data_IF_966485245579
#
_entry.id   IF_966485245579
#
_cell.length_a   1.000
_cell.length_b   1.000
_cell.length_c   1.000
_cell.angle_alpha   90.00
_cell.angle_beta   90.00
_cell.angle_gamma   90.00
#
_symmetry.space_group_name_H-M   'P 1'
#
loop_
_entity.id
_entity.type
_entity.pdbx_description
1 polymer ?
#
# COMPACT_ATOMS: atom_id res chain seq x y z
N UNK A 1 4.32 -6.57 -19.62
CA UNK A 1 4.02 -5.93 -18.46
C UNK A 1 3.69 -6.82 -17.54
N UNK A 2 4.06 -6.59 -15.74
CA UNK A 2 4.20 -7.98 -15.37
C UNK A 2 2.66 -7.92 -14.28
N UNK A 3 2.47 -8.94 -14.82
CA UNK A 3 0.86 -9.44 -14.05
C UNK A 3 0.04 -9.08 -12.90
N UNK A 4 1.44 -8.77 -12.47
CA UNK A 4 1.43 -8.81 -10.27
C UNK A 4 1.07 -7.09 -10.37
N UNK A 5 1.43 -6.22 -11.50
CA UNK A 5 1.29 -4.77 -11.61
C UNK A 5 -0.25 -4.65 -11.24
N UNK A 6 -0.65 -3.36 -10.79
CA UNK A 6 -1.95 -2.53 -10.75
C UNK A 6 -1.99 -1.07 -11.89
N UNK A 7 -3.02 -1.07 -12.51
CA UNK A 7 -3.32 -0.18 -13.70
C UNK A 7 -3.20 1.26 -12.78
N UNK A 8 -3.50 1.36 -11.82
CA UNK A 8 -3.23 2.35 -11.00
C UNK A 8 -3.01 2.00 -9.43
N UNK A 9 -1.99 2.45 -8.36
CA UNK A 9 -1.59 2.67 -7.53
C UNK A 9 -2.93 3.05 -6.66
N UNK A 10 -2.41 1.93 -5.37
CA UNK A 10 -3.31 2.27 -4.62
C UNK A 10 -2.53 3.42 -3.53
N UNK A 11 -2.87 4.47 -2.85
CA UNK A 11 -2.37 5.53 -1.90
C UNK A 11 -2.62 4.79 -0.48
N UNK A 12 -1.49 4.30 0.38
CA UNK A 12 -2.13 4.09 2.31
C UNK A 12 -1.44 4.98 2.86
N UNK A 13 -1.81 5.21 3.85
CA UNK A 13 -0.96 5.70 5.21
C UNK A 13 -0.40 4.50 6.11
N UNK A 14 0.90 4.03 6.32
CA UNK A 14 1.57 3.29 6.94
C UNK A 14 2.25 4.15 7.89
N UNK A 15 1.88 2.51 8.87
CA UNK A 15 3.09 3.16 10.91
C UNK A 15 2.95 4.88 11.11
N UNK A 16 3.67 5.57 11.29
CA UNK A 16 3.47 6.85 11.68
C UNK A 16 2.86 7.47 10.97
N UNK A 17 1.92 7.29 9.57
CA UNK A 17 0.85 8.02 8.96
C UNK A 17 1.72 8.93 7.33
N UNK A 18 2.86 8.09 7.32
CA UNK A 18 3.39 8.23 6.37
C UNK A 18 2.63 7.23 5.07
N UNK A 19 2.50 8.50 3.78
CA UNK A 19 1.72 8.00 2.40
C UNK A 19 2.94 6.96 1.42
N UNK A 20 2.13 5.60 1.06
CA UNK A 20 3.12 4.73 0.70
C UNK A 20 2.15 4.14 -0.77
N UNK A 21 2.94 4.14 -1.90
CA UNK A 21 1.70 3.76 -3.20
C UNK A 21 2.11 1.78 -3.36
N UNK A 22 0.88 1.59 -3.43
CA UNK A 22 1.17 0.18 -3.25
C UNK A 22 0.85 -0.42 -4.78
N UNK A 23 1.70 -0.47 -5.43
CA UNK A 23 1.77 -0.61 -7.10
C UNK A 23 1.43 -1.50 -7.86
N UNK A 24 1.39 -2.85 -6.92
CA UNK A 24 1.18 -4.55 -7.03
C UNK A 24 0.72 -5.40 -6.30
N UNK A 25 0.46 -6.69 -6.16
CA UNK A 25 -0.15 -7.79 -5.70
C UNK A 25 0.79 -8.29 -4.76
N UNK A 26 1.94 -8.11 -4.75
CA UNK A 26 3.07 -8.59 -3.98
C UNK A 26 3.68 -7.15 -2.80
N UNK A 27 3.10 -6.20 -3.46
CA UNK A 27 3.43 -4.88 -2.42
C UNK A 27 1.91 -4.99 -1.49
N UNK A 28 0.92 -5.44 -1.88
CA UNK A 28 -0.36 -5.07 -1.45
C UNK A 28 -0.08 -6.32 0.04
N UNK A 29 0.41 -7.28 -0.77
CA UNK A 29 0.55 -8.47 -0.01
C UNK A 29 1.68 -8.43 1.61
N UNK A 30 2.47 -7.82 0.75
CA UNK A 30 3.63 -7.45 2.39
C UNK A 30 3.11 -6.76 2.98
N UNK A 31 2.15 -5.41 2.83
CA UNK A 31 1.36 -4.60 4.15
C UNK A 31 0.20 -5.91 4.66
N UNK A 32 -0.13 -6.49 4.00
CA UNK A 32 -1.34 -7.22 4.35
C UNK A 32 -0.82 -8.07 5.97
N UNK A 33 0.81 -9.01 5.33
CA UNK A 33 1.24 -9.81 6.30
C UNK A 33 2.27 -9.08 7.47
N UNK A 34 2.29 -7.51 7.06
CA UNK A 34 2.59 -6.65 8.65
C UNK A 34 1.41 -6.49 9.31
N UNK A 35 0.42 -6.61 8.44
CA UNK A 35 -0.82 -5.68 9.55
C UNK A 35 -0.95 -6.60 11.19
N UNK A 36 -1.20 -5.82 11.71
CA UNK A 36 -1.52 -6.52 13.06
C UNK A 36 -2.67 -7.35 13.42
N UNK A 37 -1.79 -8.30 14.58
CA UNK A 37 -3.29 -9.26 14.44
C UNK A 37 -4.23 -9.28 15.35
N UNK A 38 -4.46 -8.01 16.21
CA UNK A 38 -5.24 -7.43 16.74
C UNK A 38 -6.44 -6.84 15.52
N UNK A 39 -6.33 -6.30 14.73
CA UNK A 39 -6.82 -5.49 13.96
C UNK A 39 -6.92 -6.71 12.13
N UNK A 40 -6.67 -7.76 12.49
CA UNK A 40 -7.09 -8.87 11.53
C UNK A 40 -8.93 -8.88 11.69
N UNK A 41 -8.95 -8.68 10.49
CA UNK A 41 -10.79 -8.93 10.49
C UNK A 41 -11.38 -10.19 9.25
N UNK A 42 -12.18 -10.58 8.71
CA UNK A 42 -12.52 -11.43 7.63
C UNK A 42 -12.30 -10.66 6.58
N UNK A 43 -12.08 -9.47 6.32
CA UNK A 43 -11.76 -8.59 5.20
C UNK A 43 -10.50 -8.64 5.03
N UNK A 44 -9.58 -8.70 5.98
CA UNK A 44 -8.14 -8.94 5.41
C UNK A 44 -7.86 -10.35 4.95
N UNK A 45 -8.69 -11.74 5.90
CA UNK A 45 -8.19 -12.69 5.11
C UNK A 45 -8.99 -13.13 3.55
N UNK A 46 -9.80 -12.11 3.28
CA UNK A 46 -10.11 -11.85 1.92
C UNK A 46 -9.25 -11.51 1.12
N UNK A 47 -8.58 -10.12 1.10
CA UNK A 47 -7.81 -9.50 0.15
C UNK A 47 -6.42 -10.25 0.50
N UNK A 48 -5.85 -10.81 1.58
CA UNK A 48 -5.02 -11.87 0.95
C UNK A 48 -5.02 -13.51 0.83
N UNK A 49 -6.37 -13.90 0.49
CA UNK A 49 -6.45 -15.07 -0.75
C UNK A 49 -6.57 -14.47 -1.86
N UNK A 50 -7.26 -13.33 -1.93
CA UNK A 50 -6.77 -12.74 -3.34
C UNK A 50 -5.67 -12.28 -4.02
N UNK A 51 -4.71 -11.94 -2.99
CA UNK A 51 -3.26 -11.68 -3.29
C UNK A 51 -2.78 -13.31 -3.55
N UNK A 52 -2.75 -14.00 -3.02
CA UNK A 52 -2.49 -15.75 -3.27
C UNK A 52 -2.90 -16.31 -4.89
N UNK A 53 -4.14 -15.94 -5.09
CA UNK A 53 -4.51 -16.14 -6.58
C UNK A 53 -3.92 -15.20 -7.44
N UNK A 54 -4.02 -14.08 -7.28
CA UNK A 54 -3.48 -13.60 -8.31
C UNK A 54 -1.78 -13.78 -8.69
N UNK A 55 -1.28 -14.38 -7.63
CA UNK A 55 -0.06 -14.46 -7.48
C UNK A 55 0.16 -16.16 -8.37
N UNK A 56 -0.81 -16.62 -8.66
CA UNK A 56 -1.06 -17.86 -9.14
C UNK A 56 -1.79 -17.50 -10.40
N UNK A 57 -1.91 -16.55 -10.84
CA UNK A 57 -2.25 -15.74 -12.82
C UNK A 57 -4.22 -16.76 -12.41
N UNK A 58 -4.53 -17.06 -11.14
CA UNK A 58 -6.29 -17.23 -10.92
C UNK A 58 -6.87 -16.09 -11.28
N UNK A 59 -6.63 -14.93 -11.16
CA UNK A 59 -7.26 -13.74 -10.99
C UNK A 59 -6.59 -12.38 -11.36
N UNK A 60 -6.85 -11.73 -12.25
CA UNK A 60 -6.14 -10.27 -12.21
C UNK A 60 -5.88 -9.48 -11.24
N UNK A 61 -4.77 -8.58 -10.97
CA UNK A 61 -4.30 -7.79 -10.35
C UNK A 61 -4.97 -6.66 -10.18
N UNK A 62 -6.08 -6.39 -10.85
CA UNK A 62 -7.15 -4.94 -10.71
C UNK A 62 -7.96 -5.81 -9.61
N UNK A 63 -8.62 -6.89 -9.74
CA UNK A 63 -9.07 -7.31 -8.62
C UNK A 63 -9.06 -7.11 -7.79
N UNK A 64 -7.48 -7.56 -7.23
CA UNK A 64 -6.74 -7.70 -6.28
C UNK A 64 -6.72 -6.12 -5.77
N UNK A 65 -6.76 -5.02 -6.33
CA UNK A 65 -6.43 -3.61 -6.19
C UNK A 65 -7.69 -3.00 -5.61
N UNK A 66 -8.83 -3.96 -6.47
CA UNK A 66 -10.09 -3.16 -5.71
C UNK A 66 -10.88 -3.60 -4.32
N UNK A 67 -10.26 -5.13 -4.32
CA UNK A 67 -10.47 -5.45 -2.70
C UNK A 67 -9.38 -5.00 -1.55
N UNK A 68 -8.12 -4.37 -1.99
CA UNK A 68 -7.54 -3.80 -1.72
C UNK A 68 -7.30 -2.50 -0.85
N UNK A 69 -8.35 -1.66 -2.09
CA UNK A 69 -8.62 -0.26 -1.55
C UNK A 69 -10.11 -0.58 -0.68
N UNK A 70 -11.11 -1.23 -0.92
CA UNK A 70 -12.40 -1.80 -0.20
C UNK A 70 -11.89 -1.61 1.13
N UNK A 71 -10.21 -2.67 1.31
CA UNK A 71 -9.96 -2.76 3.14
C UNK A 71 -9.03 -1.51 3.38
N UNK A 72 -8.20 -1.45 2.87
CA UNK A 72 -7.81 0.21 2.91
C UNK A 72 -8.97 1.26 3.54
N UNK A 73 -9.62 1.57 2.98
CA UNK A 73 -11.09 2.72 3.04
C UNK A 73 -11.81 2.00 4.74
N UNK A 74 -11.88 0.50 4.65
CA UNK A 74 -12.70 0.16 6.03
C UNK A 74 -12.08 0.18 7.22
N UNK A 75 -10.43 0.51 6.82
CA UNK A 75 -9.65 0.65 7.75
C UNK A 75 -8.92 2.43 7.85
N UNK A 76 -9.78 3.03 7.48
CA UNK A 76 -9.04 4.32 7.32
C UNK A 76 -7.98 4.75 7.06
N UNK A 77 -7.00 3.73 6.35
CA UNK A 77 -5.74 3.66 5.67
C UNK A 77 -5.81 4.27 4.61
N UNK A 78 -6.86 4.56 3.76
CA UNK A 78 -6.72 5.40 2.37
C UNK A 78 -5.44 6.95 2.54
N UNK A 79 -4.69 7.24 2.08
CA UNK A 79 -4.92 7.89 2.04
C UNK A 79 -5.29 9.33 0.78
N UNK A 80 -5.22 10.39 1.59
CA UNK A 80 -6.43 11.65 1.13
C UNK A 80 -5.52 11.28 -0.33
N UNK A 81 -6.74 11.31 -1.57
CA UNK A 81 -6.12 12.14 -2.90
C UNK A 81 -5.09 12.78 -2.50
N UNK A 82 -3.96 13.07 -3.00
CA UNK A 82 -2.82 13.59 -2.69
C UNK A 82 -2.72 14.33 -3.62
N UNK A 83 -3.81 15.25 -4.87
CA UNK A 83 -2.95 16.10 -5.46
C UNK A 83 -2.15 17.01 -4.74
N UNK A 84 -0.83 17.09 -5.28
CA UNK A 84 0.38 18.27 -4.79
C UNK A 84 0.56 18.12 -3.60
N UNK A 85 1.93 17.47 -3.14
CA UNK A 85 3.00 17.87 -2.90
C UNK A 85 4.13 16.67 -2.20
N UNK A 86 4.67 16.12 -2.97
CA UNK A 86 5.83 15.70 -2.85
C UNK A 86 7.19 16.75 -1.71
N UNK A 87 6.72 16.59 -0.42
CA UNK A 87 7.31 17.29 0.85
C UNK A 87 8.93 16.68 0.38
N UNK A 88 9.00 16.55 -0.56
CA UNK A 88 10.82 16.57 -0.70
C UNK A 88 11.76 17.76 -0.69
N UNK A 89 11.41 18.38 0.59
CA UNK A 89 12.19 19.80 1.33
C UNK A 89 12.36 19.40 2.47
N UNK A 90 13.22 18.05 3.15
CA UNK A 90 14.03 18.34 4.19
C UNK A 90 15.58 17.77 4.23
N UNK A 91 16.15 17.80 2.78
CA UNK A 91 17.36 17.88 3.54
C UNK A 91 17.78 18.89 4.23
N UNK A 92 17.89 18.75 5.76
CA UNK A 92 18.91 18.89 6.34
C UNK A 92 20.04 18.98 6.19
N UNK A 93 20.16 19.98 5.30
CA UNK A 93 21.69 20.92 5.44
C UNK A 93 22.04 20.72 6.79
N UNK A 94 23.19 20.08 7.57
CA UNK A 94 24.15 20.70 8.16
C UNK A 94 25.23 19.57 8.16
N UNK A 95 25.79 19.24 6.87
CA UNK A 95 27.66 19.37 7.35
C UNK A 95 28.47 20.55 7.24
N UNK A 96 29.13 20.59 8.31
CA UNK A 96 30.82 21.32 8.44
C UNK A 96 30.77 23.26 8.42
N UNK A 97 31.08 24.00 9.37
CA UNK A 97 32.77 24.53 9.71
C UNK A 97 32.45 24.62 10.32
N UNK A 98 34.01 24.52 11.81
CA UNK A 98 35.02 25.15 11.77
C UNK A 98 34.96 26.54 12.76
N UNK A 99 35.33 26.76 13.80
CA UNK A 99 36.29 27.87 14.35
C UNK A 99 36.87 27.55 15.43
#
# INVERSE_FOLDING_TARGET
MKSDMFRQPVSILVGLGFPTEVSGVMDAYRHLIEWPASLRDPAHSVVLKACNAALRGEIEAETVRGLFAAFAEKHDLLAPETNVIAASRQRRDRDTQVR
#
